data_IF_597865604758
#
_entry.id   IF_597865604758
#
_cell.length_a   1.000
_cell.length_b   1.000
_cell.length_c   1.000
_cell.angle_alpha   90.00
_cell.angle_beta   90.00
_cell.angle_gamma   90.00
#
_symmetry.space_group_name_H-M   'P 1'
#
loop_
_entity.id
_entity.type
_entity.pdbx_description
1 polymer ?
#
# COMPACT_ATOMS: atom_id res chain seq x y z
N UNK A 1 -6.98 -14.00 -3.96
CA UNK A 1 -9.09 -14.34 -3.80
C UNK A 1 -9.58 -15.46 -4.30
N UNK A 2 -8.35 -16.44 -4.97
CA UNK A 2 -9.10 -17.48 -5.53
C UNK A 2 -9.82 -18.81 -4.80
N UNK A 3 -9.04 -19.06 -3.35
CA UNK A 3 -9.49 -19.11 -2.34
C UNK A 3 -10.99 -19.24 -1.52
N UNK A 4 -11.99 -18.26 -2.04
CA UNK A 4 -12.68 -18.07 -0.83
C UNK A 4 -13.35 -16.79 -1.50
N UNK A 5 -14.01 -16.69 -2.70
CA UNK A 5 -14.87 -15.57 -3.47
C UNK A 5 -16.00 -15.07 -2.77
N UNK A 6 -16.61 -16.04 -2.13
CA UNK A 6 -18.06 -15.70 -0.89
C UNK A 6 -17.84 -15.17 -0.36
N UNK A 7 -17.03 -15.80 0.80
CA UNK A 7 -16.67 -14.76 2.40
C UNK A 7 -16.09 -13.43 1.92
N UNK A 8 -15.08 -13.12 0.95
CA UNK A 8 -14.29 -12.15 0.31
C UNK A 8 -15.65 -11.38 0.13
N UNK A 9 -16.57 -11.54 -1.06
CA UNK A 9 -17.68 -10.36 -0.90
C UNK A 9 -18.51 -10.35 0.52
N UNK A 10 -18.72 -11.11 1.03
CA UNK A 10 -19.85 -11.15 2.07
C UNK A 10 -18.80 -9.54 3.27
N UNK A 11 -18.09 -9.89 3.62
CA UNK A 11 -16.63 -9.28 4.45
C UNK A 11 -16.07 -7.61 3.90
N UNK A 12 -16.10 -7.62 2.70
CA UNK A 12 -16.05 -6.52 1.94
C UNK A 12 -17.26 -5.53 2.24
N UNK A 13 -18.51 -6.26 1.59
CA UNK A 13 -19.62 -5.57 2.06
C UNK A 13 -19.77 -4.91 3.17
N UNK A 14 -19.65 -6.25 4.35
CA UNK A 14 -19.76 -5.51 5.63
C UNK A 14 -18.93 -4.06 6.07
N UNK A 15 -17.50 -3.66 5.59
CA UNK A 15 -17.03 -2.83 5.48
C UNK A 15 -17.66 -1.44 5.00
N UNK A 16 -18.09 -1.96 3.34
CA UNK A 16 -18.63 -0.97 2.91
C UNK A 16 -20.26 -0.53 3.37
N UNK A 17 -21.09 -1.38 3.48
CA UNK A 17 -22.07 -1.01 4.43
C UNK A 17 -22.27 -0.32 5.53
N UNK A 18 -21.56 -0.10 6.72
CA UNK A 18 -20.90 0.13 7.64
C UNK A 18 -20.78 1.37 7.57
N UNK A 19 -19.94 2.13 6.35
CA UNK A 19 -19.51 3.23 5.79
C UNK A 19 -21.01 4.26 5.49
N UNK A 20 -21.87 3.59 5.45
CA UNK A 20 -23.29 4.26 5.03
C UNK A 20 -23.69 3.87 3.64
N UNK A 21 -22.75 3.18 3.08
CA UNK A 21 -23.06 2.70 1.20
C UNK A 21 -24.12 1.34 1.50
N UNK A 22 -25.14 1.47 0.72
CA UNK A 22 -26.24 0.85 0.51
C UNK A 22 -26.36 -0.23 -0.57
N UNK A 23 -25.44 -0.12 -1.71
CA UNK A 23 -24.62 -0.93 -2.57
C UNK A 23 -24.10 -2.40 -2.41
N UNK A 24 -23.89 -3.12 -3.25
CA UNK A 24 -22.87 -4.10 -3.07
C UNK A 24 -22.14 -4.25 -3.77
N UNK A 25 -21.08 -4.86 -3.49
CA UNK A 25 -19.67 -4.23 -4.05
C UNK A 25 -19.16 -6.11 -4.40
N UNK A 26 -18.81 -6.30 -5.97
CA UNK A 26 -18.12 -7.52 -6.25
C UNK A 26 -16.39 -7.81 -5.44
N UNK A 27 -16.21 -8.63 -4.63
CA UNK A 27 -14.79 -8.92 -4.02
C UNK A 27 -13.72 -9.27 -5.50
N UNK A 28 -13.26 -8.24 -6.58
CA UNK A 28 -12.53 -8.61 -7.43
C UNK A 28 -11.42 -7.79 -6.78
N UNK A 29 -10.22 -7.91 -6.96
CA UNK A 29 -9.40 -7.36 -6.26
C UNK A 29 -9.16 -5.56 -6.57
N UNK A 30 -9.16 -5.39 -7.35
CA UNK A 30 -9.27 -3.54 -7.17
C UNK A 30 -10.09 -3.13 -6.30
N UNK A 31 -11.44 -4.02 -6.53
CA UNK A 31 -12.51 -3.64 -5.33
C UNK A 31 -11.99 -3.24 -3.86
N UNK A 32 -11.11 -4.19 -3.86
CA UNK A 32 -10.93 -4.53 -2.48
C UNK A 32 -9.53 -3.60 -1.84
N UNK A 33 -8.84 -3.43 -2.85
CA UNK A 33 -7.71 -2.10 -3.02
C UNK A 33 -8.09 -0.80 -2.34
N UNK A 34 -9.52 -0.87 -3.31
CA UNK A 34 -10.25 0.88 -3.47
C UNK A 34 -10.51 0.71 -1.51
N UNK A 35 -11.26 -0.21 -1.50
CA UNK A 35 -12.16 -0.23 -0.05
C UNK A 35 -11.28 0.02 0.89
N UNK A 36 -9.72 -0.61 1.43
CA UNK A 36 -8.76 -0.52 2.03
C UNK A 36 -8.27 0.68 2.05
N UNK A 37 -8.17 1.39 1.04
CA UNK A 37 -7.31 2.29 0.78
C UNK A 37 -8.55 3.35 1.46
N UNK A 38 -9.86 3.95 0.84
CA UNK A 38 -10.78 4.34 1.58
C UNK A 38 -10.53 4.29 3.29
N UNK A 39 -11.10 3.20 4.02
CA UNK A 39 -11.34 2.80 5.06
C UNK A 39 -10.15 3.27 6.24
N UNK A 40 -9.13 3.43 5.43
CA UNK A 40 -7.58 3.90 6.09
C UNK A 40 -7.19 4.93 6.26
N UNK A 41 -7.79 5.85 5.21
CA UNK A 41 -7.37 7.22 4.96
C UNK A 41 -6.37 7.42 6.55
N UNK A 42 -5.39 7.97 6.66
CA UNK A 42 -4.56 8.54 7.67
C UNK A 42 -3.84 7.27 8.83
N UNK A 43 -3.92 6.11 8.45
CA UNK A 43 -3.52 5.44 9.52
C UNK A 43 -2.18 4.83 9.10
N UNK A 44 -1.67 5.07 7.87
CA UNK A 44 -0.13 4.97 7.60
C UNK A 44 -0.08 3.44 6.51
N UNK A 45 -1.12 3.03 6.63
CA UNK A 45 -1.48 1.63 5.93
C UNK A 45 -0.66 2.07 3.46
N UNK A 46 -1.44 2.78 3.42
CA UNK A 46 -1.30 3.08 1.99
C UNK A 46 -0.12 3.41 1.08
N UNK A 47 0.49 3.49 1.90
CA UNK A 47 2.30 3.43 1.09
C UNK A 47 2.58 2.03 1.19
N UNK A 48 2.24 1.47 2.66
CA UNK A 48 2.60 -0.46 2.22
C UNK A 48 1.87 -0.98 1.52
N UNK A 49 0.47 -0.81 1.55
CA UNK A 49 -0.18 -1.65 0.53
C UNK A 49 0.53 -1.07 -0.89
N UNK A 50 0.60 -0.09 -1.62
CA UNK A 50 0.99 0.46 -2.77
C UNK A 50 2.19 -0.58 -3.23
N UNK A 51 3.04 -0.74 -2.07
CA UNK A 51 4.65 -1.45 -2.56
C UNK A 51 4.22 -2.79 -2.41
N UNK A 52 3.21 -3.77 -1.69
CA UNK A 52 2.76 -4.97 -1.80
C UNK A 52 2.04 -5.25 -2.89
N UNK A 53 1.35 -4.20 -3.35
CA UNK A 53 0.70 -4.77 -4.55
C UNK A 53 1.30 -4.36 -5.62
N UNK A 54 2.59 -3.87 -5.79
CA UNK A 54 3.35 -3.59 -7.07
C UNK A 54 2.79 -2.81 -7.83
N UNK A 55 1.57 -1.71 -7.14
CA UNK A 55 1.09 -0.51 -7.74
C UNK A 55 1.88 0.40 -7.17
N UNK A 56 2.57 0.55 -6.54
CA UNK A 56 3.71 1.89 -6.04
C UNK A 56 4.37 2.66 -7.42
N UNK A 57 4.83 1.99 -8.35
CA UNK A 57 5.18 2.44 -9.56
C UNK A 57 4.33 3.82 -10.28
N UNK A 58 2.80 2.98 -10.37
CA UNK A 58 1.97 3.81 -11.29
C UNK A 58 1.56 4.66 -10.28
N UNK A 59 1.03 4.59 -9.41
CA UNK A 59 -0.15 5.47 -7.91
C UNK A 59 0.81 6.87 -7.82
N UNK A 60 2.47 6.34 -7.05
CA UNK A 60 3.16 7.65 -6.98
C UNK A 60 4.40 8.21 -7.32
N UNK A 61 3.93 8.44 -9.05
CA UNK A 61 4.55 8.99 -9.99
C UNK A 61 4.11 10.72 -9.70
N UNK A 62 4.69 11.30 -10.85
CA UNK A 62 4.77 12.86 -11.29
C UNK A 62 2.77 12.88 -11.21
N UNK A 63 2.13 14.16 -10.81
CA UNK A 63 0.94 14.55 -10.79
C UNK A 63 0.77 15.43 -11.99
N UNK A 64 -0.80 15.69 -12.50
CA UNK A 64 -1.07 16.24 -13.42
C UNK A 64 -0.88 17.94 -12.46
N UNK A 65 -1.41 18.14 -11.43
CA UNK A 65 -1.34 19.47 -10.72
C UNK A 65 0.33 20.29 -10.16
N UNK A 66 1.09 19.06 -10.62
CA UNK A 66 2.90 19.39 -10.05
C UNK A 66 3.43 19.33 -8.82
N UNK A 67 2.07 18.77 -7.62
CA UNK A 67 2.67 18.82 -6.52
C UNK A 67 3.39 17.84 -6.28
N UNK A 68 3.50 16.63 -6.61
CA UNK A 68 4.48 15.24 -6.58
C UNK A 68 5.09 15.59 -8.71
N UNK A 69 6.40 15.92 -8.26
CA UNK A 69 7.74 15.84 -9.65
C UNK A 69 8.42 14.62 -9.75
N UNK A 70 8.70 14.12 -8.46
CA UNK A 70 9.68 12.49 -8.21
C UNK A 70 8.99 11.35 -8.75
N UNK A 71 9.19 10.32 -9.43
CA UNK A 71 9.16 9.19 -9.57
C UNK A 71 9.29 8.38 -8.93
N UNK A 72 8.65 7.19 -7.99
CA UNK A 72 8.42 6.50 -7.18
C UNK A 72 10.05 5.86 -7.96
N UNK A 73 10.68 4.75 -7.36
CA UNK A 73 11.88 3.72 -7.45
C UNK A 73 12.02 2.51 -6.49
N UNK A 74 12.33 1.46 -7.27
CA UNK A 74 12.58 0.33 -5.97
C UNK A 74 13.07 0.25 -4.81
N UNK A 75 14.16 1.36 -4.49
CA UNK A 75 15.14 1.47 -3.79
C UNK A 75 14.21 2.24 -2.28
N UNK A 76 12.60 2.69 -3.14
CA UNK A 76 12.36 3.15 -1.63
C UNK A 76 11.56 2.45 -1.79
N UNK A 77 11.02 1.12 -1.60
CA UNK A 77 10.89 -0.21 -1.15
C UNK A 77 11.09 -0.20 0.37
N UNK A 78 12.04 0.13 0.53
CA UNK A 78 12.68 -0.43 2.29
C UNK A 78 12.67 1.16 2.77
N UNK A 79 13.17 1.31 4.06
CA UNK A 79 13.50 2.10 4.97
C UNK A 79 14.86 1.77 4.83
N UNK A 80 15.23 3.01 5.28
CA UNK A 80 16.89 3.22 5.79
C UNK A 80 17.27 2.01 6.95
N UNK A 81 18.61 0.84 7.65
CA UNK A 81 18.29 1.24 8.56
C UNK A 81 19.30 2.07 9.09
N UNK A 82 19.01 2.16 10.58
CA UNK A 82 19.90 3.63 10.78
C UNK A 82 21.45 3.53 10.62
N UNK A 83 22.01 4.86 10.52
CA UNK A 83 23.30 4.97 10.26
C UNK A 83 24.26 4.65 11.18
N UNK A 84 23.75 4.97 12.63
CA UNK A 84 24.85 4.23 14.09
C UNK A 84 25.01 3.09 14.18
N UNK A 85 23.72 2.08 13.40
CA UNK A 85 23.95 0.60 13.54
C UNK A 85 24.81 0.17 12.59
N UNK A 86 24.49 0.70 11.43
CA UNK A 86 25.66 0.32 10.61
C UNK A 86 27.33 0.76 10.88
N UNK A 87 27.45 1.79 11.00
CA UNK A 87 28.68 2.07 11.73
C UNK A 87 29.35 1.02 13.12
N UNK A 88 28.00 0.93 13.99
CA UNK A 88 28.33 0.02 15.09
C UNK A 88 28.85 -1.19 14.48
N UNK A 89 28.17 -2.09 14.04
CA UNK A 89 28.02 -3.51 12.86
C UNK A 89 29.54 -3.59 12.49
N UNK A 90 30.49 -2.26 12.33
CA UNK A 90 31.81 -2.57 11.58
C UNK A 90 32.22 -3.64 10.34
N UNK A 91 30.97 -3.26 9.65
CA UNK A 91 31.20 -4.25 8.49
C UNK A 91 30.29 -5.51 8.33
N UNK A 92 29.71 -6.18 9.61
CA UNK A 92 29.49 -6.84 9.69
C UNK A 92 27.82 -7.04 8.94
N UNK A 93 27.17 -5.43 9.49
CA UNK A 93 26.03 -5.29 8.65
C UNK A 93 25.86 -4.27 7.01
N UNK A 94 24.67 -4.90 5.99
CA UNK A 94 24.91 -4.49 5.32
C UNK A 94 23.96 -3.11 4.94
N UNK A 95 23.91 -2.24 4.40
CA UNK A 95 23.06 -1.17 4.24
C UNK A 95 21.99 -1.76 2.91
N UNK A 96 21.01 -1.84 2.91
CA UNK A 96 20.00 -1.88 1.84
C UNK A 96 19.79 -1.01 0.55
N UNK A 97 19.55 -1.11 -0.54
CA UNK A 97 20.10 -0.03 -1.37
C UNK A 97 18.79 0.61 -1.06
N UNK A 98 18.65 1.72 -1.13
CA UNK A 98 17.27 2.57 -0.69
C UNK A 98 17.54 3.79 -1.16
#
# INVERSE_FOLDING_TARGET
LTSDPTNAKIWLNKVHNRAGLTDTVDATLDNIKKERALEFVGEGKRYWDLIRWGDAPTVLGPDAYGYRTNTWSESKKYLPIPQSEIDAAQGTLKQNNY
#
